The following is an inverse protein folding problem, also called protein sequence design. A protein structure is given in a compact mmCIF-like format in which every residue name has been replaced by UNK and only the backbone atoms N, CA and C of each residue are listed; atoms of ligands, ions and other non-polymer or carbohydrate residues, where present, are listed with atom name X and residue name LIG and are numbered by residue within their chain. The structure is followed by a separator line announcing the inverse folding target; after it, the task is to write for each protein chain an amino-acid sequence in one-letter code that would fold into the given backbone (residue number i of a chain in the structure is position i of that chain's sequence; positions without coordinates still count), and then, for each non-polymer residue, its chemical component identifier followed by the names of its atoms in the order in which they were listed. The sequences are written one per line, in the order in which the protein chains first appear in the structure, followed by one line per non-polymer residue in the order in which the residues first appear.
data_IF_065750445360
#
_entry.id   IF_065750445360
#
_cell.length_a   1.000
_cell.length_b   1.000
_cell.length_c   1.000
_cell.angle_alpha   90.00
_cell.angle_beta   90.00
_cell.angle_gamma   90.00
#
_symmetry.space_group_name_H-M   'P 1'
#
loop_
_entity.id
_entity.type
_entity.pdbx_description
1 polymer ?
#
# COMPACT_ATOMS: atom_id res chain seq x y z
N UNK A 1 2.90 29.29 -29.80
CA UNK A 1 2.43 28.29 -29.89
C UNK A 1 2.68 28.75 -27.83
N UNK A 2 1.63 28.81 -27.15
CA UNK A 2 2.05 29.24 -25.57
C UNK A 2 1.93 28.29 -24.59
N UNK A 3 2.18 27.37 -24.11
CA UNK A 3 2.54 26.67 -23.05
C UNK A 3 1.73 27.30 -21.61
N UNK A 4 0.72 26.45 -21.64
CA UNK A 4 0.24 27.00 -19.92
C UNK A 4 0.44 26.60 -18.81
N UNK A 5 0.56 27.02 -17.75
CA UNK A 5 1.33 26.74 -16.83
C UNK A 5 1.10 25.04 -16.43
N UNK A 6 2.23 24.57 -15.86
CA UNK A 6 1.92 22.73 -15.16
C UNK A 6 1.01 22.50 -14.52
N UNK A 7 0.46 21.72 -14.42
CA UNK A 7 -0.86 21.08 -13.55
C UNK A 7 -0.53 21.07 -12.52
N UNK A 8 -0.51 21.92 -11.67
CA UNK A 8 -0.97 22.00 -9.64
C UNK A 8 -1.17 20.23 -9.58
N UNK A 9 -0.48 18.96 -9.29
CA UNK A 9 -0.79 18.52 -8.46
C UNK A 9 -0.44 16.94 -9.57
N UNK A 10 -0.07 15.63 -8.27
CA UNK A 10 0.13 14.64 -8.73
C UNK A 10 -0.09 14.04 -9.55
N UNK A 11 0.47 14.28 -10.82
CA UNK A 11 0.40 13.04 -12.02
C UNK A 11 0.33 12.04 -11.21
N UNK A 12 -0.57 10.98 -11.83
CA UNK A 12 -0.64 9.20 -11.91
C UNK A 12 0.66 9.00 -12.50
N UNK A 13 1.33 8.79 -11.34
CA UNK A 13 2.69 7.45 -11.34
C UNK A 13 1.80 6.34 -12.30
N UNK A 14 1.96 6.37 -13.75
CA UNK A 14 1.68 5.60 -14.60
C UNK A 14 2.86 4.23 -14.08
N UNK A 15 2.38 3.00 -13.05
CA UNK A 15 3.34 1.90 -12.39
C UNK A 15 3.90 1.31 -14.05
N UNK A 16 4.92 1.13 -13.97
CA UNK A 16 6.31 0.89 -14.89
C UNK A 16 5.66 -0.84 -15.11
N UNK A 17 6.05 -1.46 -16.35
CA UNK A 17 5.26 -3.11 -16.76
C UNK A 17 5.73 -3.88 -15.61
N UNK A 18 4.76 -4.39 -14.69
CA UNK A 18 5.40 -5.22 -13.85
C UNK A 18 5.43 -5.05 -12.52
N UNK A 19 4.66 -3.71 -12.42
CA UNK A 19 5.37 -2.83 -10.85
C UNK A 19 3.66 -2.14 -10.22
N UNK A 20 3.69 -2.63 -9.17
CA UNK A 20 2.77 -1.97 -8.21
C UNK A 20 3.32 -1.05 -7.33
N UNK A 21 2.72 0.56 -7.07
CA UNK A 21 2.91 1.94 -6.25
C UNK A 21 1.84 2.25 -5.48
N UNK A 22 2.00 1.77 -4.09
CA UNK A 22 1.17 1.88 -3.03
C UNK A 22 1.34 3.29 -2.53
N UNK A 23 0.25 4.19 -2.10
CA UNK A 23 0.23 5.41 -1.80
C UNK A 23 -0.55 5.41 0.04
N UNK A 24 0.15 5.96 0.50
CA UNK A 24 -0.85 5.74 2.11
C UNK A 24 -1.74 6.81 2.00
N UNK A 25 -2.50 7.59 1.66
CA UNK A 25 -3.60 7.85 1.42
C UNK A 25 -3.61 8.58 -0.17
N UNK A 26 -5.33 9.03 -0.22
CA UNK A 26 -5.73 9.54 -1.78
C UNK A 26 -4.55 11.00 -2.06
N UNK A 27 -5.13 11.21 -3.40
CA UNK A 27 -4.45 11.99 -4.07
C UNK A 27 -5.17 13.17 -3.48
N UNK A 28 -3.99 14.53 -3.03
CA UNK A 28 -4.49 15.47 -2.13
C UNK A 28 -5.20 15.29 -0.98
N UNK A 29 -5.12 14.15 -0.16
CA UNK A 29 -5.53 14.08 1.14
C UNK A 29 -4.37 13.77 1.97
N UNK A 30 -4.33 14.24 3.28
CA UNK A 30 -3.04 13.96 4.29
C UNK A 30 -3.39 12.52 4.95
N UNK A 31 -2.17 11.67 4.64
CA UNK A 31 -1.85 10.63 5.60
C UNK A 31 -1.21 10.69 7.11
N UNK A 32 -2.27 10.09 7.94
CA UNK A 32 -1.62 10.18 9.23
C UNK A 32 -0.54 9.74 10.05
N UNK A 33 0.13 10.41 10.70
CA UNK A 33 1.39 10.15 11.31
C UNK A 33 1.40 9.19 12.20
N UNK A 34 0.04 8.75 12.52
CA UNK A 34 -0.45 7.46 13.99
C UNK A 34 0.02 8.69 15.51
N UNK A 35 -0.21 7.07 16.15
CA UNK A 35 0.36 7.56 17.37
C UNK A 35 1.68 6.77 18.25
N UNK A 36 1.87 5.63 17.07
CA UNK A 36 2.61 5.01 17.55
C UNK A 36 4.42 5.47 16.93
N UNK A 37 4.82 3.97 16.49
CA UNK A 37 6.74 4.62 15.70
C UNK A 37 6.27 5.02 14.39
N UNK A 38 5.41 4.04 13.95
CA UNK A 38 5.07 4.29 12.08
C UNK A 38 3.69 4.98 11.97
N UNK A 39 4.04 5.96 10.92
CA UNK A 39 2.67 6.25 10.00
C UNK A 39 1.15 4.90 10.35
N UNK A 40 0.35 5.78 9.98
CA UNK A 40 -0.92 4.27 9.94
C UNK A 40 -0.24 2.90 9.26
N UNK A 41 -0.30 4.09 7.78
CA UNK A 41 0.16 3.06 6.79
C UNK A 41 1.08 1.69 6.87
N UNK A 42 1.89 2.40 7.57
CA UNK A 42 3.36 1.58 7.62
C UNK A 42 3.34 1.18 8.41
N UNK A 43 2.35 1.51 9.82
CA UNK A 43 2.09 0.30 10.71
C UNK A 43 1.14 -1.04 10.22
N UNK A 44 0.21 -0.77 9.75
CA UNK A 44 -0.46 -1.97 8.91
C UNK A 44 -0.21 -2.63 8.02
N UNK A 45 1.01 -1.71 7.44
CA UNK A 45 2.00 -2.82 6.21
C UNK A 45 3.23 -3.72 6.36
N UNK A 46 3.93 -3.53 8.06
CA UNK A 46 4.32 -4.51 8.55
C UNK A 46 3.37 -5.24 9.69
N UNK A 47 2.69 -5.64 9.50
CA UNK A 47 1.47 -6.34 10.14
C UNK A 47 1.26 -7.53 9.02
N UNK A 48 1.10 -6.80 8.04
CA UNK A 48 0.99 -8.14 7.10
C UNK A 48 1.59 -8.32 5.79
N UNK A 49 2.47 -7.43 5.40
CA UNK A 49 3.66 -8.12 5.04
C UNK A 49 4.80 -9.39 5.07
N UNK A 50 4.53 -9.58 6.65
CA UNK A 50 5.43 -10.70 6.72
C UNK A 50 4.94 -12.00 6.61
N UNK A 51 3.03 -11.97 6.52
CA UNK A 51 2.57 -13.05 6.69
C UNK A 51 2.98 -14.21 5.46
N UNK A 52 3.39 -15.05 5.50
CA UNK A 52 3.91 -15.96 4.41
C UNK A 52 2.94 -16.27 3.24
N UNK A 53 2.89 -16.67 2.40
CA UNK A 53 1.90 -17.77 1.10
C UNK A 53 0.58 -16.73 0.89
N UNK A 54 0.63 -15.14 1.22
CA UNK A 54 -0.19 -14.45 0.77
C UNK A 54 -0.02 -13.62 -0.71
N UNK A 55 -1.07 -13.40 -1.58
CA UNK A 55 -1.03 -12.81 -2.53
C UNK A 55 -0.83 -11.14 -2.31
N UNK A 56 -0.07 -10.61 -2.63
CA UNK A 56 0.35 -8.73 -2.88
C UNK A 56 -0.70 -8.58 -2.90
N UNK A 57 -1.79 -8.35 -3.69
CA UNK A 57 -2.94 -7.93 -3.57
C UNK A 57 -3.56 -8.10 -2.50
N UNK A 58 -3.62 -9.41 -2.16
CA UNK A 58 -4.62 -9.73 -0.89
C UNK A 58 -4.30 -8.78 0.36
N UNK A 59 -2.71 -8.65 0.67
CA UNK A 59 -1.74 -7.90 2.04
C UNK A 59 -2.34 -6.73 1.24
N UNK A 60 -2.11 -5.58 0.44
CA UNK A 60 -2.64 -4.22 0.38
C UNK A 60 -4.04 -4.34 0.45
N UNK A 61 -4.71 -4.81 0.44
CA UNK A 61 -6.04 -5.16 0.76
C UNK A 61 -6.55 -5.16 2.02
N UNK A 62 -5.45 -5.92 2.76
CA UNK A 62 -5.77 -5.98 4.42
C UNK A 62 -5.18 -4.96 4.81
N UNK A 63 -4.47 -4.02 4.82
CA UNK A 63 -3.18 -3.13 4.95
C UNK A 63 -4.49 -2.00 4.77
N UNK A 64 -5.33 -1.32 3.70
CA UNK A 64 -5.98 -0.45 3.25
C UNK A 64 -7.16 -0.72 4.34
N UNK A 65 -7.65 -2.23 4.31
CA UNK A 65 -8.84 -2.41 5.79
C UNK A 65 -8.17 -1.74 6.77
N UNK A 66 -7.62 -2.38 7.55
CA UNK A 66 -6.76 -1.86 8.67
C UNK A 66 -6.57 0.17 9.17
N UNK A 67 -6.10 0.43 8.00
CA UNK A 67 -5.88 1.66 8.07
C UNK A 67 -6.95 2.87 8.12
N UNK A 68 -7.94 2.09 6.84
CA UNK A 68 -9.36 2.68 6.96
C UNK A 68 -10.15 2.45 8.45
N UNK A 69 -10.26 1.62 8.55
CA UNK A 69 -11.11 1.37 10.43
C UNK A 69 -10.06 1.81 11.54
N UNK A 70 -8.71 2.23 11.31
CA UNK A 70 -8.21 2.97 12.84
C UNK A 70 -8.09 4.23 12.39
N UNK A 71 -8.32 4.52 11.81
CA UNK A 71 -8.09 6.63 11.15
C UNK A 71 -9.59 6.89 11.65
N UNK A 72 -10.63 5.97 11.14
CA UNK A 72 -12.23 6.35 11.48
C UNK A 72 -12.33 6.21 13.07
N UNK A 73 -11.38 5.62 14.15
CA UNK A 73 -11.27 5.76 15.35
C UNK A 73 -10.75 6.46 15.80
N UNK A 74 -9.45 6.92 15.26
CA UNK A 74 -8.57 7.96 15.54
C UNK A 74 -9.09 8.94 15.59
N UNK A 75 -9.44 9.48 14.42
CA UNK A 75 -10.25 10.51 13.74
C UNK A 75 -10.90 10.70 12.84
N UNK A 76 -11.87 11.76 13.24
CA UNK A 76 -13.04 12.32 12.22
C UNK A 76 -13.32 11.82 10.83
N UNK A 77 -12.13 12.00 10.26
CA UNK A 77 -11.67 11.33 8.52
C UNK A 77 -11.49 10.00 8.36
N UNK A 78 -11.42 9.68 7.16
CA UNK A 78 -10.94 8.52 6.71
C UNK A 78 -10.19 8.54 5.56
N UNK A 79 -8.94 7.68 6.41
CA UNK A 79 -7.65 7.99 5.66
C UNK A 79 -8.12 6.66 4.39
N UNK A 80 -7.82 6.69 3.05
CA UNK A 80 -7.97 5.87 2.10
C UNK A 80 -6.67 5.80 1.44
N UNK A 81 -6.26 4.20 1.93
CA UNK A 81 -4.46 4.21 0.48
C UNK A 81 -4.96 4.03 -0.67
N UNK A 82 -4.13 4.34 -1.51
CA UNK A 82 -4.33 4.47 -2.62
C UNK A 82 -3.23 3.70 -3.76
N UNK A 83 -3.73 2.74 -4.74
CA UNK A 83 -2.60 1.55 -5.40
C UNK A 83 -2.83 2.07 -7.28
N UNK A 84 -1.79 2.00 -7.43
CA UNK A 84 -1.72 1.58 -8.92
C UNK A 84 -0.83 0.41 -9.17
N UNK A 85 -1.26 -0.80 -10.14
CA UNK A 85 -0.71 -2.11 -10.27
C UNK A 85 -1.14 -2.26 -11.69
N UNK A 86 -0.18 -2.56 -12.33
CA UNK A 86 0.48 -3.45 -13.79
C UNK A 86 0.74 -4.48 -13.48
N UNK A 87 1.03 -5.40 -12.49
CA UNK A 87 1.44 -6.88 -12.24
C UNK A 87 0.48 -7.71 -13.73
N UNK A 88 1.26 -8.34 -14.11
CA UNK A 88 0.44 -9.25 -15.21
C UNK A 88 0.37 -10.68 -14.89
N UNK A 89 1.46 -11.37 -13.29
CA UNK A 89 1.08 -12.62 -13.10
C UNK A 89 -0.26 -12.32 -12.37
N UNK A 90 -0.70 -13.43 -12.13
CA UNK A 90 -1.60 -13.87 -11.29
C UNK A 90 -2.10 -13.99 -10.20
N UNK A 91 -0.74 -14.09 -9.43
CA UNK A 91 -0.28 -14.14 -8.18
C UNK A 91 1.21 -13.78 -7.98
N UNK A 92 1.23 -13.40 -7.35
CA UNK A 92 2.54 -12.53 -6.42
C UNK A 92 2.52 -12.53 -5.11
N UNK A 93 3.38 -13.30 -4.49
CA UNK A 93 3.77 -13.83 -3.30
C UNK A 93 5.01 -13.38 -2.57
N UNK A 94 4.58 -12.80 -1.49
CA UNK A 94 5.41 -12.71 -0.25
C UNK A 94 6.52 -13.75 0.27
N UNK A 95 7.35 -14.65 0.31
CA UNK A 95 8.41 -15.10 0.90
C UNK A 95 9.03 -14.50 1.93
N UNK A 96 8.65 -14.82 3.32
CA UNK A 96 9.61 -14.64 4.46
C UNK A 96 10.72 -15.77 4.36
N UNK A 97 12.13 -15.15 4.66
CA UNK A 97 12.91 -16.18 4.57
C UNK A 97 13.20 -16.35 5.98
N UNK A 98 12.06 -17.44 6.46
CA UNK A 98 11.87 -18.08 8.34
C UNK A 98 12.06 -19.67 7.71
N UNK A 99 13.39 -20.04 8.02
CA UNK A 99 13.87 -21.48 8.14
C UNK A 99 14.08 -22.04 6.62
N UNK A 100 15.30 -22.15 6.42
CA UNK A 100 16.05 -22.81 5.43
C UNK A 100 15.50 -24.14 6.01
N UNK A 101 14.80 -25.08 6.24
CA UNK A 101 14.42 -26.51 6.68
C UNK A 101 13.20 -27.04 5.70
N UNK A 102 12.17 -26.20 5.07
CA UNK A 102 10.82 -26.80 4.41
C UNK A 102 11.19 -27.33 3.16
N UNK A 103 12.09 -28.06 3.00
CA UNK A 103 12.48 -28.80 1.89
C UNK A 103 11.85 -29.80 1.94
N UNK A 104 10.05 -30.53 2.00
CA UNK A 104 9.69 -31.82 1.48
C UNK A 104 8.12 -31.67 1.28
N UNK A 105 7.77 -31.50 -0.07
CA UNK A 105 6.95 -32.24 -0.38
C UNK A 105 6.64 -31.63 -2.39
#
# INVERSE_FOLDING_TARGET
LLRGPPPEGLMPMKATEDSLIAFSCAPGETASDGRGQNGLFTKHLLQHIKTPNQDIEQVMREVSFGVQQESLQESRKKQVPYRNSSLTMKNVFLYTTGNAGDTSS
#
